data_IF_241875425085
#
_entry.id   IF_241875425085
#
_cell.length_a   1.000
_cell.length_b   1.000
_cell.length_c   1.000
_cell.angle_alpha   90.00
_cell.angle_beta   90.00
_cell.angle_gamma   90.00
#
_symmetry.space_group_name_H-M   'P 1'
#
loop_
_entity.id
_entity.type
_entity.pdbx_description
1 polymer ?
#
# COMPACT_ATOMS: atom_id res chain seq x y z
N UNK A 1 11.30 23.96 12.24
CA UNK A 1 11.49 22.74 11.09
C UNK A 1 11.92 21.71 11.80
N UNK A 2 11.12 20.37 11.78
CA UNK A 2 11.54 19.26 11.96
C UNK A 2 11.72 18.14 11.16
N UNK A 3 12.98 17.84 10.54
CA UNK A 3 13.46 17.14 9.14
C UNK A 3 13.77 15.86 9.85
N UNK A 4 13.85 14.37 9.19
CA UNK A 4 14.83 13.72 10.21
C UNK A 4 14.91 12.92 8.22
N UNK A 5 16.10 12.57 8.56
CA UNK A 5 16.54 11.85 7.14
C UNK A 5 17.01 10.27 7.78
N UNK A 6 16.62 8.93 7.25
CA UNK A 6 17.28 7.77 7.85
C UNK A 6 18.19 7.61 7.07
N UNK A 7 18.25 7.42 5.44
CA UNK A 7 18.70 6.44 4.44
C UNK A 7 19.49 7.87 3.66
N UNK A 8 20.39 7.53 2.88
CA UNK A 8 21.23 8.59 2.03
C UNK A 8 20.50 8.33 0.85
N UNK A 9 19.19 7.14 0.71
CA UNK A 9 18.63 7.60 -0.66
C UNK A 9 17.27 6.61 -0.22
N UNK A 10 16.89 5.51 -0.47
CA UNK A 10 15.55 5.08 0.15
C UNK A 10 15.47 4.17 1.58
N UNK A 11 14.82 4.07 2.34
CA UNK A 11 15.01 3.11 3.24
C UNK A 11 15.53 1.86 3.23
N UNK A 12 15.80 0.96 3.97
CA UNK A 12 15.72 -0.79 3.73
C UNK A 12 14.99 -0.92 4.13
N UNK A 13 14.66 -2.49 2.93
CA UNK A 13 13.12 -2.84 3.36
C UNK A 13 13.23 -3.48 4.70
N UNK A 14 11.71 -3.99 4.83
CA UNK A 14 11.39 -4.32 6.24
C UNK A 14 11.73 -5.82 7.32
N UNK A 15 12.09 -6.76 6.31
CA UNK A 15 12.94 -7.50 6.33
C UNK A 15 14.66 -7.39 6.66
N UNK A 16 14.79 -6.39 6.44
CA UNK A 16 16.26 -5.80 6.55
C UNK A 16 16.51 -5.00 7.67
N UNK A 17 15.59 -4.72 8.18
CA UNK A 17 15.03 -4.18 9.41
C UNK A 17 15.53 -4.30 10.81
N UNK A 18 16.88 -4.10 11.58
CA UNK A 18 16.68 -4.85 13.09
C UNK A 18 15.27 -5.85 13.89
N UNK A 19 15.26 -6.68 14.24
CA UNK A 19 13.94 -7.75 15.01
C UNK A 19 13.42 -7.06 16.06
N UNK A 20 15.03 -6.44 17.03
CA UNK A 20 14.66 -6.07 18.34
C UNK A 20 13.54 -4.25 17.90
N UNK A 21 12.51 -4.36 18.34
CA UNK A 21 11.54 -3.08 17.89
C UNK A 21 12.43 -2.00 18.70
N UNK A 22 12.69 -2.07 19.90
CA UNK A 22 13.78 -0.66 20.34
C UNK A 22 14.90 0.08 19.27
N UNK A 23 14.57 -0.71 18.39
CA UNK A 23 15.85 -1.15 17.22
C UNK A 23 15.17 -0.25 15.74
N UNK A 24 14.05 -0.70 15.66
CA UNK A 24 13.02 -1.16 14.29
C UNK A 24 12.54 0.90 13.98
N UNK A 25 13.06 1.07 12.93
CA UNK A 25 12.70 2.50 12.25
C UNK A 25 12.13 1.95 10.94
N UNK A 26 10.97 1.46 10.78
CA UNK A 26 10.22 0.77 9.47
C UNK A 26 9.02 1.81 9.31
N UNK A 27 8.11 1.58 8.19
CA UNK A 27 7.26 2.63 8.26
C UNK A 27 6.04 2.69 9.04
N UNK A 28 5.96 1.73 9.80
CA UNK A 28 4.85 1.38 11.31
C UNK A 28 5.39 2.60 12.64
N UNK A 29 6.62 2.43 12.92
CA UNK A 29 6.97 3.10 13.70
C UNK A 29 6.96 5.37 13.21
N UNK A 30 7.25 5.40 11.88
CA UNK A 30 7.44 6.49 11.45
C UNK A 30 6.18 6.93 10.98
N UNK A 31 5.44 5.97 11.23
CA UNK A 31 3.70 6.65 10.94
C UNK A 31 3.04 6.93 12.60
N UNK A 32 3.43 5.99 13.48
CA UNK A 32 3.30 5.95 14.66
C UNK A 32 4.02 7.50 15.60
N UNK A 33 4.85 7.74 15.05
CA UNK A 33 5.54 9.65 15.47
C UNK A 33 4.75 10.29 14.87
N UNK A 34 4.62 10.29 13.59
CA UNK A 34 4.14 11.53 12.67
C UNK A 34 2.93 11.86 13.40
N UNK A 35 1.77 10.62 13.31
CA UNK A 35 0.51 10.84 13.71
C UNK A 35 0.45 11.50 14.96
N UNK A 36 1.22 10.62 16.22
CA UNK A 36 1.31 11.66 17.46
C UNK A 36 1.66 12.85 17.76
N UNK A 37 2.73 13.39 17.11
CA UNK A 37 3.23 14.51 16.50
C UNK A 37 1.99 15.59 15.96
N UNK A 38 1.69 15.22 15.01
CA UNK A 38 0.46 15.91 14.59
C UNK A 38 -0.62 16.13 15.41
N UNK A 39 -0.84 15.03 15.72
CA UNK A 39 -2.30 14.92 17.30
C UNK A 39 -1.85 16.32 17.74
N UNK A 40 -0.87 16.37 18.75
CA UNK A 40 -0.46 17.13 19.74
C UNK A 40 -0.46 18.06 19.25
N UNK A 41 0.27 18.69 17.63
CA UNK A 41 0.32 19.85 17.41
C UNK A 41 -1.09 20.23 17.37
N UNK A 42 -2.08 19.67 16.33
CA UNK A 42 -3.56 20.04 15.95
C UNK A 42 -4.23 20.73 17.30
N UNK A 43 -4.17 19.58 18.48
CA UNK A 43 -5.15 19.90 19.94
C UNK A 43 -3.63 21.28 20.10
N UNK A 44 -2.83 21.41 20.24
CA UNK A 44 -2.13 22.51 20.88
C UNK A 44 -2.43 23.72 20.50
N UNK A 45 -2.70 24.24 18.70
CA UNK A 45 -2.89 25.13 17.85
C UNK A 45 -4.17 25.15 17.65
N UNK A 46 -5.39 24.20 17.84
CA UNK A 46 -7.16 24.31 17.18
C UNK A 46 -6.62 24.05 15.78
N UNK A 47 -5.70 23.58 15.03
CA UNK A 47 -5.56 23.53 13.67
C UNK A 47 -5.38 22.18 13.35
N UNK A 48 -6.24 22.11 11.88
CA UNK A 48 -6.52 21.21 11.29
C UNK A 48 -5.07 20.55 10.59
N UNK A 49 -4.58 19.19 10.13
CA UNK A 49 -3.74 18.88 9.42
C UNK A 49 -4.11 18.02 8.32
N UNK A 50 -2.73 17.90 7.30
CA UNK A 50 -3.00 16.93 6.35
C UNK A 50 -1.60 16.18 6.68
N UNK A 51 -1.71 14.39 6.28
CA UNK A 51 -0.01 14.35 6.38
C UNK A 51 -0.58 12.86 5.15
N UNK A 52 0.83 13.12 4.75
CA UNK A 52 1.08 12.53 3.45
C UNK A 52 1.76 11.17 3.76
N UNK A 53 2.12 9.78 3.70
CA UNK A 53 2.47 8.31 4.37
C UNK A 53 2.45 7.87 3.04
N UNK A 54 3.69 6.94 2.82
CA UNK A 54 3.76 6.46 1.62
C UNK A 54 4.52 4.84 2.02
N UNK A 55 4.16 3.94 1.40
CA UNK A 55 4.54 2.79 1.37
C UNK A 55 5.78 2.71 0.10
N UNK A 56 6.15 3.13 0.13
CA UNK A 56 7.58 3.62 -0.85
C UNK A 56 8.19 2.61 -1.52
N UNK A 57 8.41 1.01 -0.55
CA UNK A 57 9.26 0.25 -1.28
C UNK A 57 8.47 -1.40 -1.65
N UNK A 58 6.93 -1.00 -1.72
CA UNK A 58 6.20 -2.14 -2.50
C UNK A 58 6.90 -1.73 -4.03
N UNK A 59 6.88 -0.38 -4.49
CA UNK A 59 6.93 -0.62 -5.47
C UNK A 59 8.29 -1.10 -6.45
N UNK A 60 9.57 -1.09 -5.95
CA UNK A 60 10.95 -1.76 -6.38
C UNK A 60 11.09 -2.81 -5.70
N UNK A 61 10.37 -3.70 -4.86
CA UNK A 61 10.18 -4.20 -5.11
C UNK A 61 9.60 -5.34 -6.03
N UNK A 62 8.21 -5.27 -6.83
CA UNK A 62 7.73 -5.68 -7.97
C UNK A 62 8.39 -5.03 -8.58
N UNK A 63 9.16 -3.96 -9.43
CA UNK A 63 10.16 -3.66 -10.14
C UNK A 63 11.30 -5.28 -10.63
N UNK A 64 11.22 -5.63 -9.10
CA UNK A 64 12.78 -6.88 -8.94
C UNK A 64 12.21 -8.20 -8.96
N UNK A 65 10.47 -8.32 -9.34
CA UNK A 65 10.20 -9.59 -9.47
C UNK A 65 9.98 -10.09 -8.23
N UNK A 66 9.84 -9.40 -6.96
CA UNK A 66 10.48 -10.14 -5.90
C UNK A 66 9.31 -9.86 -4.63
N UNK A 67 7.48 -10.75 -5.32
CA UNK A 67 6.41 -11.05 -4.50
C UNK A 67 6.37 -10.94 -2.80
N UNK A 68 7.42 -11.89 -2.32
CA UNK A 68 7.86 -11.90 -0.82
C UNK A 68 8.19 -10.37 -0.35
N UNK A 69 9.05 -9.83 -1.08
CA UNK A 69 9.15 -8.58 -0.33
C UNK A 69 7.96 -7.75 -0.83
N UNK A 70 7.17 -8.03 -1.79
CA UNK A 70 5.79 -6.80 -1.69
C UNK A 70 5.00 -7.17 -0.66
N UNK A 71 5.12 -8.41 -0.66
CA UNK A 71 4.05 -9.05 0.67
C UNK A 71 4.44 -8.86 1.89
N UNK A 72 5.94 -8.68 2.33
CA UNK A 72 6.08 -8.21 3.42
C UNK A 72 6.36 -6.55 3.76
N UNK A 73 6.42 -5.99 2.74
CA UNK A 73 6.14 -4.74 2.97
C UNK A 73 4.56 -3.90 3.16
N UNK A 74 4.05 -4.71 2.13
CA UNK A 74 2.84 -4.11 2.05
C UNK A 74 1.97 -5.01 3.46
N UNK A 75 2.57 -5.67 4.00
CA UNK A 75 2.03 -6.25 5.63
C UNK A 75 2.61 -5.43 6.30
N UNK A 76 3.71 -4.97 6.04
CA UNK A 76 4.02 -3.31 7.15
C UNK A 76 3.44 -2.08 6.85
N UNK A 77 3.10 -1.91 5.88
CA UNK A 77 2.05 -0.81 5.21
C UNK A 77 0.92 -1.01 6.20
N UNK A 78 0.08 -2.22 6.12
CA UNK A 78 -1.24 -2.54 6.52
C UNK A 78 -1.03 -2.26 7.83
N UNK A 79 0.27 -2.83 8.96
CA UNK A 79 0.14 -2.32 10.36
C UNK A 79 0.60 -0.98 10.30
N UNK A 80 0.75 -0.42 9.19
CA UNK A 80 1.12 1.25 9.58
C UNK A 80 -0.25 1.81 9.40
N UNK A 81 -1.05 1.63 8.75
CA UNK A 81 -2.77 2.30 8.50
C UNK A 81 -3.56 1.75 9.94
N UNK A 82 -3.50 0.68 10.00
CA UNK A 82 -3.91 0.10 11.62
C UNK A 82 -3.64 0.73 12.55
N UNK A 83 -2.11 1.44 12.33
CA UNK A 83 -1.58 2.14 13.68
C UNK A 83 -1.68 3.42 13.52
N UNK A 84 -2.05 4.15 12.54
CA UNK A 84 -2.60 5.17 12.17
C UNK A 84 -3.97 5.33 12.46
N UNK A 85 -4.98 4.48 12.47
CA UNK A 85 -6.56 4.46 13.05
C UNK A 85 -6.31 4.36 14.60
N UNK A 86 -5.60 3.42 14.80
CA UNK A 86 -5.39 3.31 16.60
C UNK A 86 -5.55 4.63 17.45
N UNK A 87 -4.38 5.39 16.83
CA UNK A 87 -3.81 6.66 17.03
C UNK A 87 -5.04 7.81 17.16
N UNK A 88 -5.70 7.92 15.84
CA UNK A 88 -6.72 9.19 14.97
C UNK A 88 -8.03 8.39 15.96
N UNK A 89 -8.64 9.85 15.65
CA UNK A 89 -10.22 9.48 16.38
C UNK A 89 -11.21 9.61 15.03
N UNK A 90 -11.81 8.11 14.75
CA UNK A 90 -12.39 7.97 13.60
C UNK A 90 -13.47 8.81 13.53
N UNK A 91 -13.85 9.82 14.44
CA UNK A 91 -15.27 10.23 14.32
C UNK A 91 -14.79 11.83 13.30
N UNK A 92 -13.06 12.27 13.72
CA UNK A 92 -12.77 13.08 13.79
C UNK A 92 -11.71 13.61 12.57
N UNK A 93 -11.20 11.86 11.77
CA UNK A 93 -10.12 11.80 11.10
C UNK A 93 -10.91 11.30 9.66
N UNK A 94 -11.03 11.76 8.47
CA UNK A 94 -10.83 10.61 7.48
C UNK A 94 -9.72 10.56 7.10
N UNK A 95 -9.49 8.70 6.95
CA UNK A 95 -8.03 7.60 6.20
C UNK A 95 -8.59 7.44 5.18
N UNK A 96 -7.75 7.89 4.01
CA UNK A 96 -8.27 7.25 2.88
C UNK A 96 -6.45 6.48 2.40
N UNK A 97 -6.58 5.53 1.74
CA UNK A 97 -5.81 4.13 0.92
C UNK A 97 -5.88 4.40 -0.38
N UNK A 98 -4.91 4.11 -0.75
CA UNK A 98 -4.61 3.85 -2.73
C UNK A 98 -3.81 3.71 -2.67
N UNK A 99 -3.41 3.09 -3.97
CA UNK A 99 -2.11 2.88 -4.68
C UNK A 99 -2.24 3.89 -5.63
N UNK A 100 -1.25 4.20 -6.38
CA UNK A 100 -1.36 5.39 -7.48
C UNK A 100 -0.86 4.70 -8.43
N UNK A 101 -1.13 3.85 -8.93
CA UNK A 101 -0.90 2.42 -10.06
C UNK A 101 -0.59 1.09 -9.68
N UNK A 102 -1.02 0.27 -10.71
CA UNK A 102 -0.39 -1.14 -10.33
C UNK A 102 0.97 -1.76 -11.02
N UNK A 103 0.96 -2.93 -10.75
CA UNK A 103 1.89 -3.47 -11.95
C UNK A 103 1.54 -4.82 -12.36
N UNK A 104 2.05 -5.34 -13.28
CA UNK A 104 1.78 -7.22 -13.81
C UNK A 104 1.73 -8.11 -13.01
N UNK A 105 1.58 -8.44 -11.82
CA UNK A 105 1.33 -9.25 -10.81
C UNK A 105 0.33 -10.37 -10.91
N UNK A 106 0.24 -11.70 -11.20
CA UNK A 106 -0.36 -12.37 -11.36
C UNK A 106 -1.05 -13.09 -10.43
N UNK A 107 -1.73 -13.38 -9.89
CA UNK A 107 -2.29 -14.83 -8.79
C UNK A 107 -3.09 -15.90 -9.37
N UNK A 108 -2.87 -16.30 -9.66
CA UNK A 108 -3.22 -17.65 -10.87
C UNK A 108 -3.87 -18.88 -10.07
N UNK A 109 -3.75 -19.33 -9.13
CA UNK A 109 -4.59 -20.01 -8.23
C UNK A 109 -3.53 -20.88 -7.11
N UNK A 110 -4.29 -21.33 -6.44
CA UNK A 110 -3.67 -21.84 -4.97
C UNK A 110 -4.64 -22.44 -4.47
N UNK A 111 -4.28 -23.91 -3.30
CA UNK A 111 -4.84 -24.18 -2.77
C UNK A 111 -5.02 -23.89 -0.99
N UNK A 112 -6.57 -23.67 -0.64
CA UNK A 112 -6.99 -23.44 0.55
C UNK A 112 -5.52 -23.66 1.49
N UNK A 113 -4.90 -22.61 2.42
CA UNK A 113 -3.98 -23.32 3.14
C UNK A 113 -2.44 -23.24 3.30
N UNK A 114 -2.17 -23.30 1.15
CA UNK A 114 -1.38 -23.49 0.95
C UNK A 114 -0.28 -21.54 1.25
N UNK A 115 1.08 -21.92 1.35
CA UNK A 115 1.61 -20.43 0.89
C UNK A 115 1.68 -20.03 -0.37
N UNK A 116 0.62 -18.53 -0.53
CA UNK A 116 0.76 -17.91 -2.13
C UNK A 116 1.94 -17.96 -2.94
N UNK A 117 3.14 -18.09 -1.94
CA UNK A 117 4.62 -18.26 -2.70
C UNK A 117 4.97 -19.76 -3.26
N UNK A 118 4.29 -20.54 -3.41
CA UNK A 118 4.39 -22.23 -3.40
C UNK A 118 4.05 -22.19 -4.68
N UNK A 119 4.30 -22.95 -5.52
CA UNK A 119 4.06 -24.46 -6.49
C UNK A 119 1.93 -24.80 -6.83
N UNK A 120 1.89 -24.32 -7.81
CA UNK A 120 0.10 -25.12 -7.57
C UNK A 120 0.55 -26.44 -8.52
N UNK A 121 -0.10 -27.48 -8.35
CA UNK A 121 0.05 -29.21 -9.07
C UNK A 121 0.53 -30.06 -8.26
N UNK A 122 0.73 -29.94 -7.00
CA UNK A 122 1.08 -31.07 -5.92
C UNK A 122 -0.52 -31.75 -5.47
N UNK A 123 -1.04 -31.86 -6.52
CA UNK A 123 -2.10 -33.10 -6.67
C UNK A 123 -1.95 -33.71 -7.56
N UNK A 124 -2.13 -35.29 -7.71
CA UNK A 124 -2.06 -36.51 -8.28
C UNK A 124 -3.92 -36.00 -9.62
N UNK A 125 -4.00 -34.86 -10.20
CA UNK A 125 -4.79 -34.70 -11.03
C UNK A 125 -4.18 -34.84 -12.35
N UNK A 126 -5.02 -36.00 -13.10
CA UNK A 126 -4.45 -37.25 -13.96
C UNK A 126 -4.39 -36.50 -15.08
N UNK A 127 -4.47 -35.62 -15.90
CA UNK A 127 -4.28 -35.36 -16.58
C UNK A 127 -3.49 -33.70 -17.33
N UNK A 128 -2.80 -33.16 -16.10
CA UNK A 128 -1.95 -32.00 -16.46
C UNK A 128 -1.01 -31.82 -15.81
N UNK A 129 0.69 -31.80 -16.97
CA UNK A 129 1.72 -31.49 -16.88
C UNK A 129 2.46 -30.39 -16.20
N UNK A 130 1.30 -29.56 -15.91
CA UNK A 130 1.33 -27.90 -15.65
C UNK A 130 1.24 -27.71 -14.10
N UNK A 131 2.71 -27.80 -13.69
CA UNK A 131 3.15 -27.15 -12.59
C UNK A 131 3.55 -25.77 -12.92
N UNK A 132 2.89 -24.75 -12.01
CA UNK A 132 3.71 -22.85 -11.86
C UNK A 132 3.41 -22.73 -10.31
N UNK A 133 4.26 -21.59 -10.77
CA UNK A 133 4.55 -20.74 -9.44
C UNK A 133 2.91 -19.87 -9.11
N UNK A 134 2.20 -20.02 -8.03
CA UNK A 134 1.34 -19.28 -7.71
C UNK A 134 0.92 -17.73 -8.05
N UNK A 135 2.42 -17.35 -7.90
CA UNK A 135 2.48 -15.74 -8.23
C UNK A 135 3.40 -15.74 -9.31
N UNK A 136 3.16 -14.81 -10.44
CA UNK A 136 4.01 -14.53 -11.54
C UNK A 136 3.83 -13.44 -12.18
N UNK A 137 4.72 -12.30 -12.69
CA UNK A 137 4.37 -11.24 -13.21
C UNK A 137 4.43 -11.54 -15.31
N UNK A 138 3.87 -10.55 -15.38
CA UNK A 138 3.76 -10.25 -17.08
C UNK A 138 5.49 -9.65 -17.63
N UNK A 139 6.02 -8.78 -16.78
CA UNK A 139 7.18 -8.17 -17.70
C UNK A 139 8.33 -7.87 -16.24
N UNK A 140 9.45 -8.85 -16.39
CA UNK A 140 10.80 -7.84 -15.61
C UNK A 140 11.86 -8.82 -15.42
N UNK A 141 12.76 -9.09 -14.46
CA UNK A 141 13.79 -9.36 -14.57
C UNK A 141 13.58 -10.72 -14.23
N UNK A 142 12.66 -11.59 -14.12
CA UNK A 142 12.54 -13.20 -13.49
C UNK A 142 12.25 -13.63 -14.75
N UNK A 143 13.81 -14.10 -15.46
CA UNK A 143 13.59 -14.89 -16.93
C UNK A 143 13.19 -16.48 -16.79
N UNK A 144 12.66 -17.29 -17.40
CA UNK A 144 11.93 -18.51 -17.49
C UNK A 144 10.79 -18.79 -17.26
N UNK A 145 9.99 -19.65 -18.35
CA UNK A 145 8.94 -20.51 -17.89
C UNK A 145 8.53 -21.74 -17.15
N UNK A 146 9.75 -22.30 -17.30
CA UNK A 146 10.50 -23.33 -16.80
C UNK A 146 9.88 -23.50 -15.44
N UNK A 147 8.75 -24.62 -14.99
CA UNK A 147 8.48 -24.28 -13.83
C UNK A 147 9.40 -25.31 -12.90
N UNK A 148 9.70 -24.32 -11.69
CA UNK A 148 10.32 -24.91 -10.09
C UNK A 148 9.72 -26.78 -10.23
N UNK A 149 10.86 -27.56 -9.61
CA UNK A 149 10.74 -28.76 -9.18
C UNK A 149 10.15 -28.58 -7.65
N UNK A 150 9.14 -29.39 -7.33
CA UNK A 150 9.25 -29.38 -5.79
C UNK A 150 10.36 -29.45 -5.02
N UNK A 151 11.29 -29.56 -5.06
CA UNK A 151 12.42 -29.20 -4.30
C UNK A 151 13.19 -27.55 -4.18
N UNK A 152 13.33 -26.94 -5.69
CA UNK A 152 13.35 -25.49 -5.72
C UNK A 152 11.93 -24.82 -5.25
N UNK A 153 10.47 -25.45 -5.08
CA UNK A 153 9.71 -24.66 -4.78
C UNK A 153 9.79 -24.49 -2.75
N UNK A 154 10.66 -25.37 -2.16
CA UNK A 154 10.41 -25.38 -0.79
C UNK A 154 11.80 -24.65 -0.95
N UNK A 155 12.97 -24.58 -1.58
CA UNK A 155 13.68 -23.38 -1.92
C UNK A 155 13.32 -21.90 -2.19
N UNK A 156 12.82 -21.54 -2.77
CA UNK A 156 12.31 -20.21 -3.10
C UNK A 156 11.09 -19.64 -2.02
N UNK A 157 10.27 -20.44 -1.38
CA UNK A 157 9.84 -20.34 -0.19
C UNK A 157 10.15 -19.71 0.72
N UNK A 158 12.00 -20.05 1.01
CA UNK A 158 12.51 -19.94 2.16
C UNK A 158 13.45 -18.62 1.65
N UNK A 159 13.58 -18.02 0.26
CA UNK A 159 14.45 -17.11 -0.06
C UNK A 159 13.22 -16.38 -0.40
N UNK A 160 13.57 -15.04 0.29
CA UNK A 160 12.90 -13.67 -0.04
C UNK A 160 12.70 -13.28 -0.84
N UNK A 161 14.11 -13.17 -0.99
CA UNK A 161 14.77 -12.37 -2.54
C UNK A 161 14.66 -13.13 -3.35
N UNK A 162 14.44 -14.04 -3.64
CA UNK A 162 14.26 -15.05 -4.89
C UNK A 162 12.73 -14.47 -5.81
N UNK A 163 13.63 -13.99 -7.07
CA UNK A 163 13.34 -13.71 -8.43
C UNK A 163 12.24 -14.34 -8.76
N UNK A 164 11.03 -14.20 -9.11
CA UNK A 164 9.99 -14.78 -9.69
C UNK A 164 9.66 -14.59 -11.12
N UNK A 165 9.06 -15.91 -11.87
CA UNK A 165 9.26 -15.58 -12.98
C UNK A 165 8.25 -14.56 -13.52
N UNK A 166 8.50 -14.19 -15.05
CA UNK A 166 7.94 -13.26 -15.86
C UNK A 166 7.61 -13.76 -17.04
N UNK A 167 6.42 -13.56 -17.95
CA UNK A 167 6.22 -13.64 -19.36
C UNK A 167 7.19 -13.46 -20.06
N UNK A 168 7.75 -11.67 -20.10
CA UNK A 168 8.33 -11.02 -20.77
C UNK A 168 9.78 -10.45 -20.25
N UNK A 169 10.98 -10.76 -20.54
CA UNK A 169 12.17 -10.67 -19.83
C UNK A 169 11.86 -8.89 -20.10
N UNK A 170 12.34 -8.03 -19.35
CA UNK A 170 12.86 -6.31 -18.85
C UNK A 170 13.58 -6.39 -17.73
N UNK A 171 14.44 -5.50 -17.68
CA UNK A 171 15.56 -5.16 -16.85
C UNK A 171 15.02 -4.72 -15.50
N UNK A 172 13.89 -4.54 -15.18
CA UNK A 172 12.86 -3.78 -14.36
C UNK A 172 11.56 -3.88 -14.88
N UNK A 173 10.62 -4.63 -13.92
CA UNK A 173 9.16 -5.18 -14.10
C UNK A 173 8.40 -3.41 -14.45
N UNK A 174 7.00 -3.55 -15.50
CA UNK A 174 6.70 -2.57 -16.13
C UNK A 174 5.45 -2.26 -14.72
N UNK A 175 4.97 -1.12 -14.67
CA UNK A 175 3.78 -0.63 -13.82
C UNK A 175 2.44 -1.20 -14.76
N UNK A 176 1.39 -1.64 -14.13
CA UNK A 176 0.31 -2.24 -15.25
C UNK A 176 -0.74 -0.78 -14.88
N UNK A 177 -2.39 -0.98 -15.81
CA UNK A 177 -2.96 0.52 -15.90
C UNK A 177 -4.10 0.07 -15.81
N UNK A 178 -4.10 -1.38 -14.82
CA UNK A 178 -5.57 -1.64 -14.22
C UNK A 178 -5.90 -0.69 -13.16
N UNK A 179 -7.46 -0.68 -12.71
CA UNK A 179 -7.88 0.60 -11.74
C UNK A 179 -7.46 0.21 -10.50
N UNK A 180 -7.13 0.66 -9.27
CA UNK A 180 -6.53 0.87 -8.05
C UNK A 180 -7.28 0.56 -7.11
N UNK A 181 -7.73 -0.40 -6.57
CA UNK A 181 -8.71 -0.02 -5.19
C UNK A 181 -8.40 1.26 -3.93
N UNK A 182 -9.62 2.13 -4.17
CA UNK A 182 -9.26 3.32 -3.29
C UNK A 182 -10.40 2.88 -1.76
N UNK A 183 -10.00 2.71 -0.44
CA UNK A 183 -10.81 2.28 0.74
C UNK A 183 -10.25 3.86 1.87
N UNK A 184 -11.24 4.01 2.44
CA UNK A 184 -11.45 5.06 2.95
C UNK A 184 -12.30 4.79 4.49
N UNK A 185 -11.75 5.47 5.92
CA UNK A 185 -12.41 4.96 6.95
C UNK A 185 -12.81 6.45 7.92
N UNK A 186 -13.33 7.00 8.28
CA UNK A 186 -14.08 7.70 9.29
C UNK A 186 -14.91 8.74 8.42
N UNK A 187 -14.95 9.88 8.67
CA UNK A 187 -16.21 11.02 8.32
C UNK A 187 -16.23 11.14 6.83
N UNK A 188 -16.97 11.18 6.04
CA UNK A 188 -17.21 11.40 4.68
C UNK A 188 -16.57 10.21 3.66
N UNK A 189 -16.12 9.15 4.34
CA UNK A 189 -15.58 8.05 3.88
C UNK A 189 -16.87 7.74 2.82
N UNK A 190 -18.04 7.50 2.81
CA UNK A 190 -19.50 7.51 2.16
C UNK A 190 -19.41 8.03 1.07
N UNK A 191 -18.16 9.22 0.51
CA UNK A 191 -18.00 9.75 -0.76
C UNK A 191 -17.15 9.05 -1.75
N UNK A 192 -16.33 8.29 -1.02
CA UNK A 192 -15.08 7.49 -1.98
C UNK A 192 -16.28 5.71 -2.01
N UNK A 193 -17.46 6.01 -3.07
CA UNK A 193 -17.52 4.78 -3.63
C UNK A 193 -17.54 4.99 -5.04
N UNK A 194 -18.00 3.79 -5.79
CA UNK A 194 -18.01 3.76 -7.51
C UNK A 194 -16.59 3.70 -8.07
N UNK A 195 -16.40 3.98 -9.17
CA UNK A 195 -15.41 4.29 -10.02
C UNK A 195 -15.01 5.68 -10.16
N UNK A 196 -13.49 6.09 -9.86
CA UNK A 196 -13.44 7.51 -9.81
C UNK A 196 -12.01 7.83 -10.62
N UNK A 197 -12.25 9.16 -11.52
CA UNK A 197 -10.98 9.20 -11.81
C UNK A 197 -9.31 9.39 -10.37
N UNK A 198 -8.29 8.78 -10.54
CA UNK A 198 -6.68 9.65 -10.08
C UNK A 198 -6.85 10.81 -9.12
N UNK A 199 -7.49 11.97 -9.66
CA UNK A 199 -7.67 13.37 -9.75
C UNK A 199 -8.73 13.36 -8.49
N UNK A 200 -9.86 12.48 -8.56
CA UNK A 200 -10.83 12.11 -7.04
C UNK A 200 -10.63 12.72 -6.35
N UNK A 201 -9.38 11.94 -5.89
CA UNK A 201 -9.02 12.08 -4.08
C UNK A 201 -8.53 13.79 -4.19
N UNK A 202 -7.62 14.34 -4.85
CA UNK A 202 -7.20 15.40 -4.81
C UNK A 202 -8.35 16.48 -4.15
N UNK A 203 -9.63 16.48 -5.17
CA UNK A 203 -10.89 17.43 -5.40
C UNK A 203 -11.43 17.40 -3.84
N UNK A 204 -11.36 15.88 -3.55
CA UNK A 204 -12.14 15.62 -2.31
C UNK A 204 -11.36 16.41 -1.29
N UNK A 205 -10.24 16.26 -0.77
CA UNK A 205 -9.15 17.13 -0.27
C UNK A 205 -9.91 18.52 -0.29
N UNK A 206 -9.24 19.18 -1.39
CA UNK A 206 -9.42 20.51 -1.48
C UNK A 206 -10.71 20.89 -0.94
N UNK A 207 -11.90 20.15 -1.76
CA UNK A 207 -13.05 20.21 -0.91
C UNK A 207 -13.46 20.50 0.51
N UNK A 208 -12.29 19.29 1.39
CA UNK A 208 -13.03 18.99 3.18
C UNK A 208 -12.37 19.91 3.67
N UNK A 209 -10.84 20.29 3.05
CA UNK A 209 -10.09 21.80 3.66
C UNK A 209 -10.83 23.11 3.48
N UNK A 210 -11.55 23.41 2.87
CA UNK A 210 -11.98 24.79 2.15
C UNK A 210 -10.35 25.56 1.04
N UNK A 211 -9.87 24.54 0.28
CA UNK A 211 -8.88 24.97 -0.17
C UNK A 211 -8.95 25.10 -1.55
N UNK A 212 -8.63 26.16 -2.56
CA UNK A 212 -8.96 25.19 -3.69
C UNK A 212 -9.55 26.34 -4.90
N UNK A 213 -10.00 25.88 -5.93
CA UNK A 213 -10.83 26.26 -6.75
C UNK A 213 -12.67 26.19 -6.43
N UNK A 214 -12.48 24.75 -6.70
CA UNK A 214 -13.63 23.87 -6.29
C UNK A 214 -14.26 24.34 -5.05
N UNK A 215 -13.95 24.63 -3.98
CA UNK A 215 -14.53 25.22 -2.31
C UNK A 215 -14.51 26.76 -2.99
N UNK A 216 -14.04 27.34 -3.74
CA UNK A 216 -14.64 28.66 -3.70
C UNK A 216 -16.19 28.91 -4.66
N UNK A 217 -16.41 27.82 -5.61
CA UNK A 217 -17.13 27.92 -6.77
C UNK A 217 -18.33 27.10 -6.38
N UNK A 218 -18.46 26.28 -5.48
CA UNK A 218 -19.88 25.79 -4.67
C UNK A 218 -20.62 27.29 -4.00
N UNK A 219 -21.73 27.49 -4.44
CA UNK A 219 -22.79 28.37 -4.02
C UNK A 219 -22.53 28.31 -2.33
N UNK A 220 -22.48 29.06 -1.77
CA UNK A 220 -22.09 29.07 -0.20
C UNK A 220 -23.66 28.80 0.10
N UNK A 221 -23.63 27.70 0.59
CA UNK A 221 -24.49 27.17 1.39
C UNK A 221 -24.03 27.89 2.70
N UNK A 222 -24.94 28.52 3.47
CA UNK A 222 -25.19 29.95 4.13
C UNK A 222 -23.91 29.68 5.13
N UNK A 223 -23.20 30.85 5.21
CA UNK A 223 -22.23 31.39 6.19
C UNK A 223 -22.01 30.18 7.84
N UNK A 224 -22.91 29.70 8.00
CA UNK A 224 -22.94 28.70 9.48
C UNK A 224 -22.58 27.59 9.10
N UNK A 225 -22.55 27.23 8.09
CA UNK A 225 -21.57 25.64 7.67
C UNK A 225 -20.69 25.76 7.61
N UNK A 226 -19.48 25.94 8.50
CA UNK A 226 -18.36 24.89 8.17
C UNK A 226 -18.09 23.76 8.45
N UNK A 227 -18.24 22.74 6.80
CA UNK A 227 -18.87 21.62 6.42
C UNK A 227 -18.35 20.83 7.10
N UNK A 228 -17.48 20.73 8.35
CA UNK A 228 -17.47 19.42 9.93
C UNK A 228 -17.05 20.35 10.37
N UNK A 229 -17.25 21.23 11.93
CA UNK A 229 -16.60 21.53 12.69
C UNK A 229 -15.56 20.76 13.37
N UNK A 230 -15.99 19.72 13.21
CA UNK A 230 -15.73 18.25 14.51
C UNK A 230 -14.31 17.73 13.53
N UNK A 231 -13.97 18.32 12.31
CA UNK A 231 -12.72 17.71 11.59
C UNK A 231 -11.33 18.29 12.73
N UNK A 232 -10.53 17.45 13.12
CA UNK A 232 -9.34 17.91 14.23
C UNK A 232 -8.09 17.45 12.99
N UNK A 233 -8.18 16.59 12.11
CA UNK A 233 -7.41 16.00 11.54
C UNK A 233 -7.98 15.33 9.71
N UNK A 234 -7.22 15.49 8.89
CA UNK A 234 -7.28 14.59 7.42
C UNK A 234 -6.07 13.81 7.35
N UNK A 235 -5.95 12.77 7.62
CA UNK A 235 -5.06 11.84 7.28
C UNK A 235 -4.87 10.95 5.95
N UNK A 236 -3.58 11.11 5.15
CA UNK A 236 -4.16 10.13 3.81
C UNK A 236 -2.60 9.75 3.55
N UNK A 237 -3.18 8.13 3.66
CA UNK A 237 -2.29 7.06 3.71
C UNK A 237 -1.58 6.97 2.28
N UNK A 238 -0.88 7.47 1.45
CA UNK A 238 -1.06 6.76 0.00
C UNK A 238 -0.28 5.30 0.08
N UNK A 239 -0.39 4.26 -0.86
CA UNK A 239 0.56 3.51 -1.26
C UNK A 239 1.22 3.68 -2.31
N UNK A 240 2.43 3.46 -2.73
CA UNK A 240 2.87 3.15 -4.09
C UNK A 240 3.49 1.81 -4.30
N UNK A 241 2.75 1.42 -5.53
CA UNK A 241 2.71 -0.37 -5.73
C UNK A 241 1.23 -0.85 -5.41
N UNK A 242 0.67 -1.80 -5.84
CA UNK A 242 -0.82 -2.21 -5.88
C UNK A 242 -0.62 -3.97 -5.45
N UNK A 243 -2.36 -4.55 -5.58
CA UNK A 243 -2.52 -5.73 -5.40
C UNK A 243 -1.97 -6.28 -3.73
N UNK A 244 -2.90 -5.96 -2.88
CA UNK A 244 -3.40 -6.70 -1.77
C UNK A 244 -5.40 -6.46 -1.76
N UNK A 245 -5.55 -7.27 -2.22
CA UNK A 245 -6.92 -8.08 -1.85
C UNK A 245 -6.93 -8.14 -0.32
N UNK A 246 -6.84 -7.29 0.49
CA UNK A 246 -7.60 -7.15 2.10
C UNK A 246 -8.89 -8.10 1.68
N UNK A 247 -9.14 -9.51 1.81
CA UNK A 247 -10.57 -10.69 2.34
C UNK A 247 -9.85 -10.48 3.65
#
# INVERSE_FOLDING_TARGET
MCSALFSQRQMPFDYELPKDASQKMGIRELVEFAVEYMERRSRATNKRYVLFLEGGLIDPANHMNQPQIVADQTIAFDEAVATARRLTNDQETLIIVTPDHSHGLVISNGKRDNSIHGLFGYTPAKDSNAEFMNVAYITGPGKNVSVPTAQQAATIINDITYTYPSLYYAKSAYHAGEDVPIVAYGPMARFVTGNHDNTYIAYLIEYLLGIGRISKSLPSLSSNHTFAPWLSGILFIFITASNIFLY
#
